data_IF_194628490257
#
_entry.id   IF_194628490257
#
_cell.length_a   1.000
_cell.length_b   1.000
_cell.length_c   1.000
_cell.angle_alpha   90.00
_cell.angle_beta   90.00
_cell.angle_gamma   90.00
#
_symmetry.space_group_name_H-M   'P 1'
#
loop_
_entity.id
_entity.type
_entity.pdbx_description
1 polymer ?
#
# COMPACT_ATOMS: atom_id res chain seq x y z
N UNK A 1 -1.37 27.66 8.34
CA UNK A 1 -2.63 26.35 7.69
C UNK A 1 -2.31 25.48 8.50
N UNK A 2 -0.95 24.98 8.47
CA UNK A 2 -0.53 23.82 9.74
C UNK A 2 -1.43 23.39 10.57
N UNK A 3 -1.17 24.90 11.23
CA UNK A 3 -1.85 24.85 12.83
C UNK A 3 -3.12 24.29 12.68
N UNK A 4 -4.04 25.14 11.58
CA UNK A 4 -5.41 24.90 12.30
C UNK A 4 -6.09 23.71 12.00
N UNK A 5 -4.96 23.38 10.91
CA UNK A 5 -5.67 21.53 10.46
C UNK A 5 -4.93 20.46 11.34
N UNK A 6 -4.19 21.30 12.38
CA UNK A 6 -3.65 20.09 13.30
C UNK A 6 -4.80 20.33 14.42
N UNK A 7 -5.36 21.17 14.89
CA UNK A 7 -6.29 21.34 15.90
C UNK A 7 -7.88 21.22 15.48
N UNK A 8 -8.25 21.04 13.85
CA UNK A 8 -8.86 20.43 13.36
C UNK A 8 -8.88 18.72 13.83
N UNK A 9 -7.87 18.05 13.36
CA UNK A 9 -7.86 16.89 13.43
C UNK A 9 -7.82 16.29 15.17
N UNK A 10 -7.25 17.01 15.90
CA UNK A 10 -6.99 17.38 17.00
C UNK A 10 -8.37 17.01 17.93
N UNK A 11 -9.19 17.87 17.05
CA UNK A 11 -10.35 17.88 18.05
C UNK A 11 -11.68 16.30 17.35
N UNK A 12 -11.25 17.07 16.00
CA UNK A 12 -11.98 15.10 15.49
C UNK A 12 -11.92 13.70 15.55
N UNK A 13 -10.26 13.21 16.21
CA UNK A 13 -10.47 12.42 16.89
C UNK A 13 -11.02 11.99 18.70
N UNK A 14 -11.16 13.16 19.09
CA UNK A 14 -11.48 13.39 20.25
C UNK A 14 -12.82 12.93 20.06
N UNK A 15 -13.87 13.53 18.98
CA UNK A 15 -15.21 13.38 19.13
C UNK A 15 -15.59 12.12 17.99
N UNK A 16 -14.73 11.89 17.53
CA UNK A 16 -14.99 10.41 16.68
C UNK A 16 -13.68 9.91 16.91
N UNK A 17 -13.58 8.89 17.43
CA UNK A 17 -12.05 8.27 18.11
C UNK A 17 -12.19 7.07 17.37
N UNK A 18 -13.48 6.16 16.57
CA UNK A 18 -13.26 5.15 15.17
C UNK A 18 -12.98 5.58 14.38
N UNK A 19 -13.24 6.90 14.05
CA UNK A 19 -12.84 7.16 12.88
C UNK A 19 -10.97 6.81 12.38
N UNK A 20 -10.88 5.89 11.64
CA UNK A 20 -9.66 5.58 11.11
C UNK A 20 -9.00 7.03 10.35
N UNK A 21 -9.71 7.00 9.29
CA UNK A 21 -8.97 8.10 8.18
C UNK A 21 -8.95 9.53 9.26
N UNK A 22 -9.34 10.17 10.01
CA UNK A 22 -9.08 10.66 10.87
C UNK A 22 -7.35 10.85 11.66
N UNK A 23 -7.48 9.84 12.41
CA UNK A 23 -5.99 9.61 12.91
C UNK A 23 -5.06 9.50 11.64
N UNK A 24 -5.38 8.82 10.83
CA UNK A 24 -4.18 8.91 9.33
C UNK A 24 -3.77 9.79 8.70
N UNK A 25 -4.71 10.78 8.63
CA UNK A 25 -4.83 12.02 8.42
C UNK A 25 -4.30 13.40 9.24
N UNK A 26 -4.17 13.01 10.59
CA UNK A 26 -3.31 13.38 12.16
C UNK A 26 -1.92 13.15 11.70
N UNK A 27 -1.38 11.84 11.51
CA UNK A 27 0.00 11.86 11.46
C UNK A 27 0.16 12.07 10.34
N UNK A 28 -0.35 12.13 9.26
CA UNK A 28 0.42 12.76 7.88
C UNK A 28 0.56 13.91 8.36
N UNK A 29 -0.41 15.02 8.72
CA UNK A 29 0.13 16.47 9.05
C UNK A 29 1.29 16.86 9.94
N UNK A 30 1.15 15.94 11.27
CA UNK A 30 2.41 15.92 12.68
C UNK A 30 3.85 15.46 11.17
N UNK A 31 3.68 14.46 10.53
CA UNK A 31 4.85 14.42 9.81
C UNK A 31 5.50 14.96 8.45
N UNK A 32 4.50 15.69 7.96
CA UNK A 32 4.54 16.93 7.10
C UNK A 32 5.56 17.85 7.98
N UNK A 33 5.04 18.18 9.43
CA UNK A 33 5.41 19.38 10.53
C UNK A 33 7.11 19.07 11.03
N UNK A 34 7.71 17.76 10.30
CA UNK A 34 8.68 17.31 10.82
C UNK A 34 8.39 16.12 12.34
N UNK A 35 7.59 16.34 12.94
CA UNK A 35 7.09 15.93 14.08
C UNK A 35 7.08 14.59 13.99
N UNK A 36 7.80 13.42 13.76
CA UNK A 36 8.05 12.15 13.23
C UNK A 36 7.54 11.29 14.61
N UNK A 37 7.87 11.71 15.88
CA UNK A 37 7.63 11.13 17.13
C UNK A 37 6.08 11.23 17.62
N UNK A 38 5.26 12.40 17.16
CA UNK A 38 4.11 12.74 17.35
C UNK A 38 3.34 12.42 16.38
N UNK A 39 3.40 12.02 15.00
CA UNK A 39 2.71 10.95 14.75
C UNK A 39 3.14 9.41 14.52
N UNK A 40 3.98 9.22 14.96
CA UNK A 40 4.03 7.70 15.80
C UNK A 40 3.44 7.73 16.91
N UNK A 41 3.61 8.36 17.84
CA UNK A 41 2.47 8.00 19.10
C UNK A 41 1.08 8.35 19.17
N UNK A 42 0.88 9.20 17.75
CA UNK A 42 -0.84 8.97 17.05
C UNK A 42 -1.65 7.76 16.86
N UNK A 43 -0.36 7.20 15.67
CA UNK A 43 -0.48 5.77 15.18
C UNK A 43 -0.89 4.74 15.90
N UNK A 44 0.12 5.08 17.32
CA UNK A 44 -0.12 3.59 18.66
C UNK A 44 -1.18 4.13 19.19
N UNK A 45 -1.72 5.25 19.64
CA UNK A 45 -3.26 4.92 19.42
C UNK A 45 -4.27 5.11 19.27
N UNK A 46 -4.17 4.97 17.68
CA UNK A 46 -5.24 4.71 16.74
C UNK A 46 -5.88 2.95 17.08
N UNK A 47 -4.27 2.04 16.88
CA UNK A 47 -4.06 0.81 16.88
C UNK A 47 -4.73 0.36 18.44
N UNK A 48 -4.61 1.10 19.62
CA UNK A 48 -5.25 0.43 20.68
C UNK A 48 -6.62 0.88 20.45
N UNK A 49 -7.24 2.13 20.56
CA UNK A 49 -8.43 2.27 19.97
C UNK A 49 -9.43 1.76 18.63
N UNK A 50 -8.69 1.33 18.15
CA UNK A 50 -9.51 0.50 16.96
C UNK A 50 -8.84 -0.57 16.44
N UNK A 51 -8.44 -1.80 17.71
CA UNK A 51 -7.74 -2.99 16.91
C UNK A 51 -8.05 -3.64 15.54
N UNK A 52 -9.17 -3.28 15.13
CA UNK A 52 -9.81 -4.66 14.15
C UNK A 52 -9.81 -3.18 13.01
N UNK A 53 -9.72 -2.58 12.88
CA UNK A 53 -9.13 -1.70 12.02
C UNK A 53 -8.21 -1.46 11.13
N UNK A 54 -8.20 -2.63 9.69
CA UNK A 54 -7.22 -3.12 9.42
C UNK A 54 -6.39 -1.58 8.39
N UNK A 55 -6.78 -0.64 8.48
CA UNK A 55 -6.13 0.51 7.50
C UNK A 55 -5.18 1.35 8.58
N UNK A 56 -5.76 1.09 9.63
CA UNK A 56 -4.57 2.04 10.71
C UNK A 56 -3.18 1.27 10.82
N UNK A 57 -3.50 -0.01 11.07
CA UNK A 57 -2.06 -1.06 10.54
C UNK A 57 -1.00 -0.75 9.24
N UNK A 58 -2.29 -0.71 8.15
CA UNK A 58 -1.11 -0.60 6.72
C UNK A 58 -0.84 0.74 7.28
N UNK A 59 -1.41 1.88 7.36
CA UNK A 59 -0.73 3.13 7.66
C UNK A 59 0.22 3.39 8.50
N UNK A 60 0.09 2.86 9.79
CA UNK A 60 1.29 2.80 10.65
C UNK A 60 2.59 2.07 10.33
N UNK A 61 2.27 0.67 9.44
CA UNK A 61 3.39 -0.33 9.07
C UNK A 61 4.54 0.65 8.11
N UNK A 62 3.46 1.36 6.85
CA UNK A 62 3.99 2.50 5.98
C UNK A 62 4.59 3.31 6.40
N UNK A 63 4.29 3.94 7.31
CA UNK A 63 4.72 5.33 8.26
C UNK A 63 6.16 5.09 8.44
N UNK A 64 6.13 3.61 9.44
CA UNK A 64 7.34 2.98 9.84
C UNK A 64 8.37 2.77 8.34
N UNK A 65 7.81 2.38 7.63
CA UNK A 65 8.79 2.56 6.41
C UNK A 65 9.01 3.53 5.62
N UNK A 66 8.44 4.57 5.21
CA UNK A 66 8.30 5.75 4.93
C UNK A 66 9.23 6.53 5.33
N UNK A 67 9.38 6.92 6.84
CA UNK A 67 9.96 8.15 7.78
C UNK A 67 10.97 8.97 7.33
N UNK A 68 11.51 8.07 6.34
CA UNK A 68 12.89 9.18 6.69
C UNK A 68 12.51 10.40 5.32
N UNK A 69 11.33 10.74 4.62
CA UNK A 69 11.95 12.31 3.49
C UNK A 69 12.12 13.46 4.65
N UNK A 70 11.98 13.22 6.17
CA UNK A 70 11.95 14.50 7.04
C UNK A 70 13.51 14.50 8.06
N UNK A 71 13.79 13.61 8.27
CA UNK A 71 15.45 13.61 8.84
C UNK A 71 17.04 14.04 8.35
N UNK A 72 16.43 14.31 6.65
CA UNK A 72 17.79 14.83 6.39
C UNK A 72 18.23 15.64 6.18
N UNK A 73 17.91 16.86 6.79
CA UNK A 73 18.24 17.99 6.73
C UNK A 73 19.19 18.97 7.69
N UNK A 74 19.58 17.81 8.43
CA UNK A 74 20.06 18.42 9.92
C UNK A 74 21.29 17.40 10.26
N UNK A 75 22.72 17.74 9.87
CA UNK A 75 23.67 17.64 10.00
C UNK A 75 24.41 16.84 9.08
N UNK A 76 25.51 18.04 8.46
CA UNK A 76 26.76 17.41 7.30
C UNK A 76 27.59 16.50 7.85
N UNK A 77 28.11 15.60 7.40
CA UNK A 77 29.54 15.53 7.40
C UNK A 77 29.74 13.78 6.90
N UNK A 78 30.32 13.68 5.79
CA UNK A 78 31.24 12.75 5.59
C UNK A 78 30.52 11.32 4.52
N UNK A 79 30.59 11.58 2.58
CA UNK A 79 29.86 10.45 2.23
C UNK A 79 29.36 9.09 2.43
N UNK A 80 31.03 8.83 3.18
CA UNK A 80 31.17 7.14 2.87
C UNK A 80 30.50 6.76 4.51
N UNK A 81 30.58 7.59 5.37
CA UNK A 81 29.93 7.10 6.62
C UNK A 81 28.39 7.42 6.75
N UNK A 82 27.62 8.40 5.46
CA UNK A 82 26.20 8.81 5.13
C UNK A 82 25.65 7.00 4.66
N UNK A 83 26.17 6.63 3.67
CA UNK A 83 25.76 5.55 2.92
C UNK A 83 26.04 4.50 4.25
N UNK A 84 26.47 3.90 4.69
CA UNK A 84 26.76 2.94 5.57
C UNK A 84 25.62 3.17 6.70
N UNK A 85 25.52 4.36 7.12
CA UNK A 85 24.25 4.89 8.52
C UNK A 85 23.26 4.92 8.01
N UNK A 86 22.55 5.17 6.57
CA UNK A 86 21.56 5.17 5.94
C UNK A 86 21.07 3.93 5.46
N UNK A 87 22.02 2.67 5.30
CA UNK A 87 21.66 1.29 4.83
C UNK A 87 20.98 0.79 6.17
N UNK A 88 21.99 1.30 7.17
CA UNK A 88 21.42 0.43 8.96
C UNK A 88 20.09 0.69 9.03
N UNK A 89 20.24 2.03 8.91
CA UNK A 89 18.48 2.89 9.25
C UNK A 89 17.37 2.63 8.27
N UNK A 90 17.92 2.26 7.41
CA UNK A 90 16.47 1.03 6.17
C UNK A 90 16.04 -0.42 6.49
N UNK A 91 17.06 -0.97 7.40
CA UNK A 91 16.95 -2.08 7.73
C UNK A 91 16.41 -2.02 9.53
N UNK A 92 16.42 -1.33 10.05
CA UNK A 92 15.74 -1.24 11.50
C UNK A 92 14.04 -0.53 10.81
N UNK A 93 13.99 0.32 10.18
CA UNK A 93 12.60 0.75 9.61
C UNK A 93 12.07 -0.42 9.10
N UNK A 94 12.29 -1.42 8.17
CA UNK A 94 11.76 -2.63 7.26
C UNK A 94 11.35 -3.51 8.62
N UNK A 95 12.14 -3.33 9.98
CA UNK A 95 12.20 -4.53 11.01
C UNK A 95 11.23 -3.91 11.93
N UNK A 96 10.76 -2.64 11.99
CA UNK A 96 10.08 -1.66 12.49
C UNK A 96 8.64 -2.09 11.84
N UNK A 97 8.03 -1.78 10.72
CA UNK A 97 7.69 -2.04 9.54
C UNK A 97 6.99 -3.47 9.94
N UNK A 98 7.73 -4.23 10.06
CA UNK A 98 7.33 -5.94 10.01
C UNK A 98 6.68 -6.38 11.06
N UNK A 99 7.60 -5.56 12.18
CA UNK A 99 6.78 -5.56 13.70
C UNK A 99 5.27 -5.10 13.97
N UNK A 100 5.19 -4.07 13.39
CA UNK A 100 3.74 -3.72 13.08
C UNK A 100 2.59 -5.05 12.21
N UNK A 101 3.23 -5.02 11.48
CA UNK A 101 2.37 -6.35 10.17
C UNK A 101 2.24 -7.37 11.09
N UNK A 102 3.29 -7.63 11.92
CA UNK A 102 3.18 -9.18 12.40
C UNK A 102 2.18 -9.03 13.77
N UNK A 103 2.15 -7.85 14.65
CA UNK A 103 0.87 -7.31 15.29
C UNK A 103 -0.05 -7.38 15.04
N UNK A 104 -0.36 -6.60 13.66
CA UNK A 104 -1.51 -6.64 12.60
C UNK A 104 -2.05 -8.33 12.30
N UNK A 105 -1.25 -9.31 12.21
CA UNK A 105 -1.60 -10.52 11.47
C UNK A 105 -2.23 -11.43 13.05
N UNK A 106 -1.74 -11.15 14.03
CA UNK A 106 -2.02 -11.56 15.29
C UNK A 106 -3.70 -10.86 15.58
N UNK A 107 -3.89 -9.55 15.39
CA UNK A 107 -5.39 -8.86 15.79
C UNK A 107 -6.11 -9.55 14.13
N UNK A 108 -6.23 -9.15 13.50
CA UNK A 108 -7.04 -10.13 12.65
C UNK A 108 -5.87 -10.48 11.79
N UNK A 109 -6.46 -12.06 11.62
CA UNK A 109 -5.18 -13.07 11.02
C UNK A 109 -5.82 -13.34 9.52
N UNK A 110 -7.47 -13.17 9.25
CA UNK A 110 -8.14 -13.42 8.25
C UNK A 110 -8.70 -12.34 7.02
N UNK A 111 -7.58 -10.98 7.38
CA UNK A 111 -7.66 -9.90 6.47
C UNK A 111 -6.18 -9.58 5.79
N UNK A 112 -7.46 -9.85 4.03
CA UNK A 112 -6.46 -10.34 3.02
C UNK A 112 -5.48 -8.83 3.23
N UNK A 113 -5.96 -7.70 3.32
CA UNK A 113 -5.30 -6.56 3.11
C UNK A 113 -3.36 -6.23 3.91
N UNK A 114 -3.49 -6.82 5.21
CA UNK A 114 -2.72 -7.17 5.89
C UNK A 114 -2.02 -7.91 5.46
N UNK A 115 -2.17 -9.47 4.92
CA UNK A 115 -1.27 -10.12 4.30
C UNK A 115 -1.22 -9.84 2.53
N UNK A 116 -1.60 -9.29 2.46
CA UNK A 116 -1.32 -8.73 1.12
C UNK A 116 0.26 -7.71 1.01
N UNK A 117 0.37 -6.72 2.10
CA UNK A 117 0.91 -5.56 2.30
C UNK A 117 2.83 -6.90 2.93
N UNK A 118 2.21 -7.74 3.65
CA UNK A 118 3.05 -8.46 4.54
C UNK A 118 3.94 -9.69 3.42
N UNK A 119 3.15 -9.90 2.93
CA UNK A 119 3.69 -10.67 1.21
C UNK A 119 4.90 -9.70 0.23
N UNK A 120 4.16 -8.55 0.48
CA UNK A 120 4.79 -7.39 -0.62
C UNK A 120 6.36 -6.90 -0.14
N UNK A 121 6.12 -6.87 1.27
CA UNK A 121 7.19 -6.16 1.74
C UNK A 121 8.13 -7.07 2.63
N UNK A 122 7.91 -8.49 2.65
CA UNK A 122 8.51 -9.55 3.11
C UNK A 122 9.65 -9.52 2.48
N UNK A 123 11.07 -9.90 2.93
CA UNK A 123 12.48 -9.79 2.30
C UNK A 123 12.57 -11.39 1.79
N UNK A 124 13.07 -10.99 0.37
CA UNK A 124 13.02 -12.43 -0.66
C UNK A 124 13.43 -13.49 0.33
N UNK A 125 13.51 -14.06 1.19
CA UNK A 125 14.06 -15.58 1.65
C UNK A 125 12.62 -16.02 2.00
N UNK A 126 12.06 -15.33 2.88
CA UNK A 126 10.54 -15.36 3.62
C UNK A 126 9.25 -15.32 2.64
N UNK A 127 8.95 -14.78 1.63
CA UNK A 127 7.77 -14.49 0.95
C UNK A 127 7.35 -15.77 0.52
N UNK A 128 8.01 -16.64 -0.08
CA UNK A 128 6.98 -17.82 -0.73
C UNK A 128 6.47 -18.15 1.10
N UNK A 129 6.93 -18.46 1.86
CA UNK A 129 6.21 -19.00 2.96
C UNK A 129 5.21 -18.15 3.90
N UNK A 130 5.28 -16.79 3.44
CA UNK A 130 4.40 -15.89 3.36
C UNK A 130 2.80 -15.99 3.13
N UNK A 131 3.31 -16.20 1.74
CA UNK A 131 2.33 -16.63 0.31
C UNK A 131 1.76 -17.71 0.95
N UNK A 132 2.23 -18.69 1.04
CA UNK A 132 1.75 -19.80 1.34
C UNK A 132 0.66 -19.71 2.50
N UNK A 133 1.15 -19.42 3.23
CA UNK A 133 0.58 -18.89 4.60
C UNK A 133 -1.37 -18.11 4.55
N UNK A 134 -0.75 -16.84 4.00
CA UNK A 134 -1.40 -16.07 3.23
C UNK A 134 -2.80 -16.50 2.40
N UNK A 135 -2.63 -17.85 1.62
CA UNK A 135 -3.40 -18.41 0.75
C UNK A 135 -4.12 -19.37 1.90
N UNK A 136 -3.61 -19.96 2.73
CA UNK A 136 -4.14 -20.83 3.61
C UNK A 136 -5.43 -20.30 4.16
N UNK A 137 -4.99 -18.66 4.65
CA UNK A 137 -6.42 -18.04 5.78
C UNK A 137 -7.13 -17.52 4.62
N UNK A 138 -7.00 -16.85 3.33
CA UNK A 138 -7.62 -16.07 2.33
C UNK A 138 -7.47 -16.37 1.24
N UNK A 139 -7.42 -17.46 0.91
CA UNK A 139 -8.25 -18.20 -0.70
C UNK A 139 -8.61 -17.49 -1.30
N UNK A 140 -9.38 -16.78 -1.30
CA UNK A 140 -10.45 -15.90 -1.89
C UNK A 140 -10.40 -14.50 -1.83
N UNK A 141 -9.22 -13.69 -1.39
CA UNK A 141 -9.32 -12.55 -1.52
C UNK A 141 -8.03 -12.28 -2.64
N UNK A 142 -9.20 -11.37 -3.29
CA UNK A 142 -8.07 -11.09 -4.45
C UNK A 142 -7.07 -10.11 -4.23
N UNK A 143 -6.92 -9.31 -3.53
CA UNK A 143 -5.66 -8.52 -2.56
C UNK A 143 -4.42 -9.24 -2.86
N UNK A 144 -4.77 -10.34 -1.60
CA UNK A 144 -3.72 -11.31 -1.50
C UNK A 144 -3.06 -12.27 -2.71
N UNK A 145 -4.52 -12.75 -4.19
CA UNK A 145 -4.32 -13.52 -5.43
C UNK A 145 -3.17 -12.59 -6.03
N UNK A 146 -3.42 -11.19 -6.11
CA UNK A 146 -2.67 -10.08 -6.54
C UNK A 146 -1.45 -9.80 -6.21
N UNK A 147 -1.11 -10.10 -4.98
CA UNK A 147 0.49 -9.87 -4.12
C UNK A 147 1.25 -11.22 -4.62
N UNK A 148 0.46 -12.64 -4.59
CA UNK A 148 1.37 -13.43 -5.38
C UNK A 148 1.38 -13.82 -6.83
N UNK A 149 0.48 -12.87 -7.31
CA UNK A 149 0.97 -12.46 -9.20
C UNK A 149 1.88 -11.99 -9.13
N UNK A 150 2.00 -10.97 -8.11
CA UNK A 150 3.22 -9.75 -8.22
C UNK A 150 4.53 -10.96 -8.31
N UNK A 151 3.98 -11.40 -7.15
CA UNK A 151 6.06 -12.60 -6.50
C UNK A 151 6.27 -13.32 -8.30
N UNK A 152 5.27 -13.89 -8.66
CA UNK A 152 5.48 -14.82 -9.65
C UNK A 152 6.57 -13.77 -10.92
N UNK A 153 5.54 -12.55 -11.07
CA UNK A 153 6.05 -11.61 -12.02
C UNK A 153 7.60 -11.19 -11.94
N UNK A 154 8.03 -11.29 -10.35
CA UNK A 154 9.38 -11.02 -10.17
C UNK A 154 10.39 -12.13 -10.05
N UNK A 155 9.52 -13.38 -10.32
CA UNK A 155 10.64 -14.51 -10.37
C UNK A 155 10.77 -14.83 -11.83
N UNK A 156 9.81 -13.83 -12.92
CA UNK A 156 9.89 -13.48 -14.22
C UNK A 156 8.98 -14.87 -14.75
N UNK A 157 8.17 -15.61 -13.99
CA UNK A 157 7.25 -16.34 -14.40
C UNK A 157 6.03 -15.97 -14.91
N UNK A 158 6.08 -15.65 -16.03
CA UNK A 158 5.16 -14.68 -16.76
C UNK A 158 3.63 -15.25 -16.69
N UNK A 159 3.85 -16.76 -17.37
CA UNK A 159 2.31 -17.15 -17.33
C UNK A 159 1.91 -17.41 -16.02
N UNK A 160 2.50 -17.84 -15.33
CA UNK A 160 1.66 -17.50 -14.02
C UNK A 160 1.48 -16.87 -13.69
N UNK A 161 2.11 -15.32 -13.26
CA UNK A 161 1.70 -13.84 -13.30
C UNK A 161 -0.06 -13.46 -13.38
N UNK A 162 0.57 -13.99 -15.29
CA UNK A 162 -1.02 -13.74 -15.77
C UNK A 162 -1.95 -14.61 -15.33
N UNK A 163 -1.64 -15.92 -15.08
CA UNK A 163 -3.09 -16.36 -14.97
C UNK A 163 -3.47 -16.05 -13.22
N UNK A 164 -2.72 -15.49 -11.80
CA UNK A 164 -3.26 -15.42 -11.25
C UNK A 164 -3.33 -14.02 -10.92
N UNK A 165 -3.13 -12.70 -12.05
CA UNK A 165 -3.65 -11.75 -11.97
C UNK A 165 -5.34 -11.52 -12.56
N UNK A 166 -5.20 -12.82 -13.98
CA UNK A 166 -6.47 -12.75 -14.04
C UNK A 166 -7.77 -13.56 -12.82
N UNK A 167 -7.08 -14.43 -12.24
CA UNK A 167 -8.06 -14.73 -11.44
C UNK A 167 -8.27 -14.25 -10.14
N UNK A 168 -7.61 -12.91 -9.88
CA UNK A 168 -7.84 -12.03 -8.80
C UNK A 168 -8.78 -10.96 -9.59
N UNK A 169 -8.56 -10.66 -11.03
CA UNK A 169 -9.68 -9.53 -11.50
C UNK A 169 -11.03 -10.12 -11.55
N UNK A 170 -11.42 -11.93 -11.73
CA UNK A 170 -12.53 -12.48 -11.56
C UNK A 170 -13.14 -12.85 -10.65
N UNK A 171 -11.99 -12.57 -9.18
CA UNK A 171 -12.97 -12.74 -7.80
C UNK A 171 -13.60 -11.35 -7.49
N UNK A 172 -12.80 -10.39 -7.65
CA UNK A 172 -13.63 -9.22 -7.19
C UNK A 172 -13.33 -8.16 -8.57
N UNK A 173 -13.91 -7.81 -8.91
CA UNK A 173 -14.00 -7.42 -10.55
C UNK A 173 -14.28 -5.75 -9.99
N UNK A 174 -14.73 -5.46 -9.00
CA UNK A 174 -14.56 -3.98 -8.43
C UNK A 174 -13.47 -3.38 -7.38
N UNK A 175 -12.14 -4.38 -7.44
CA UNK A 175 -11.09 -4.04 -7.04
C UNK A 175 -10.72 -2.99 -8.02
N UNK A 176 -10.03 -2.10 -8.36
CA UNK A 176 -9.52 -1.27 -9.43
C UNK A 176 -8.36 -1.37 -9.05
N UNK A 177 -7.50 -1.52 -8.12
CA UNK A 177 -6.13 -1.42 -7.88
C UNK A 177 -5.43 -3.11 -8.48
N UNK A 178 -6.66 -3.63 -8.17
CA UNK A 178 -6.07 -5.52 -8.88
C UNK A 178 -6.17 -4.91 -10.41
N UNK A 179 -7.11 -4.50 -10.91
CA UNK A 179 -7.04 -3.83 -12.54
C UNK A 179 -6.00 -3.01 -12.75
N UNK A 180 -5.68 -2.35 -11.97
CA UNK A 180 -4.47 -2.03 -12.36
C UNK A 180 -2.76 -2.72 -12.50
N UNK A 181 -2.97 -3.37 -11.66
CA UNK A 181 -1.67 -3.69 -11.43
C UNK A 181 -1.75 -5.31 -12.45
N UNK A 182 -2.86 -5.10 -12.96
CA UNK A 182 -3.08 -6.38 -13.93
C UNK A 182 -2.81 -5.73 -15.49
N UNK A 183 -3.17 -4.38 -15.35
CA UNK A 183 -2.71 -3.74 -16.81
C UNK A 183 -1.37 -3.61 -16.84
N UNK A 184 -0.90 -2.95 -15.55
CA UNK A 184 0.51 -2.54 -15.77
C UNK A 184 1.71 -3.67 -16.02
N UNK A 185 0.91 -5.20 -15.85
CA UNK A 185 1.97 -6.50 -15.92
C UNK A 185 1.61 -6.53 -17.34
N UNK A 186 0.36 -6.47 -18.13
CA UNK A 186 0.65 -6.51 -19.39
C UNK A 186 0.74 -6.09 -20.25
N UNK A 187 0.95 -4.12 -19.81
CA UNK A 187 1.66 -3.25 -20.77
C UNK A 187 3.16 -3.45 -21.25
N UNK A 188 3.64 -4.76 -19.96
CA UNK A 188 5.35 -4.43 -19.92
C UNK A 188 5.49 -6.16 -20.32
N UNK A 189 5.08 -7.24 -20.61
CA UNK A 189 4.85 -8.72 -20.55
C UNK A 189 3.82 -9.26 -21.32
N UNK A 190 3.03 -8.60 -21.57
CA UNK A 190 1.59 -8.84 -22.62
C UNK A 190 1.87 -8.72 -24.24
N UNK A 191 1.44 -9.65 -24.75
CA UNK A 191 1.87 -9.06 -26.51
C UNK A 191 0.45 -8.51 -26.94
N UNK A 192 0.47 -8.29 -28.30
CA UNK A 192 -0.18 -7.28 -29.02
C UNK A 192 -1.36 -7.29 -28.74
N UNK A 193 -1.83 -6.34 -28.03
CA UNK A 193 -3.64 -6.28 -27.68
C UNK A 193 -3.79 -7.18 -26.06
N UNK A 194 -2.74 -7.63 -25.79
CA UNK A 194 -2.95 -8.07 -24.17
C UNK A 194 -3.73 -6.62 -23.12
N UNK A 195 -2.90 -5.79 -22.85
CA UNK A 195 -2.96 -4.80 -22.20
C UNK A 195 -4.32 -3.81 -22.34
N UNK A 196 -5.04 -4.08 -23.85
CA UNK A 196 -6.46 -3.66 -24.53
C UNK A 196 -7.14 -3.91 -24.00
N UNK A 197 -7.11 -5.69 -23.90
CA UNK A 197 -8.37 -6.35 -23.55
C UNK A 197 -8.37 -6.38 -22.04
N UNK A 198 -7.60 -6.27 -21.38
CA UNK A 198 -7.58 -6.00 -19.39
C UNK A 198 -8.14 -4.69 -19.66
N UNK A 199 -8.10 -3.54 -20.25
CA UNK A 199 -8.67 -2.20 -19.96
C UNK A 199 -10.14 -2.27 -20.53
N UNK A 200 -10.90 -3.08 -21.14
CA UNK A 200 -11.76 -3.16 -21.81
C UNK A 200 -13.07 -3.89 -20.71
N UNK A 201 -11.98 -5.08 -20.46
CA UNK A 201 -12.55 -6.03 -19.08
C UNK A 201 -13.01 -5.18 -17.98
N UNK A 202 -11.87 -3.64 -17.36
CA UNK A 202 -11.92 -3.58 -16.08
C UNK A 202 -13.14 -2.55 -16.47
N UNK A 203 -13.07 -1.52 -17.81
CA UNK A 203 -14.70 -0.34 -18.15
C UNK A 203 -15.38 -1.27 -18.07
N UNK A 204 -16.00 -2.38 -18.70
CA UNK A 204 -17.07 -3.15 -18.26
C UNK A 204 -17.51 -3.52 -16.79
N UNK A 205 -16.28 -4.06 -16.09
CA UNK A 205 -16.68 -4.27 -14.66
C UNK A 205 -17.03 -2.68 -14.22
N UNK A 206 -16.56 -1.37 -14.20
CA UNK A 206 -16.37 0.00 -13.65
C UNK A 206 -16.24 -0.03 -12.48
N UNK A 207 -14.87 -0.39 -11.75
CA UNK A 207 -14.94 -0.91 -10.36
C UNK A 207 -14.62 0.31 -9.61
N UNK A 208 -15.26 0.32 -8.24
CA UNK A 208 -15.22 1.05 -7.64
C UNK A 208 -14.45 1.55 -6.31
N UNK A 209 -13.79 0.35 -6.26
CA UNK A 209 -13.14 -0.22 -4.39
C UNK A 209 -11.63 0.01 -5.25
N UNK A 210 -10.51 0.29 -4.33
CA UNK A 210 -9.42 0.57 -4.48
C UNK A 210 -8.62 1.85 -3.30
N UNK A 211 -7.54 1.54 -3.06
CA UNK A 211 -6.56 2.67 -2.15
C UNK A 211 -6.29 3.79 -3.39
N UNK A 212 -5.73 3.06 -4.23
CA UNK A 212 -4.89 3.61 -5.40
C UNK A 212 -6.10 4.25 -6.36
N UNK A 213 -6.83 3.79 -6.71
CA UNK A 213 -7.82 3.49 -7.57
C UNK A 213 -8.71 4.66 -7.09
N UNK A 214 -9.15 4.91 -5.82
CA UNK A 214 -9.97 6.21 -5.27
C UNK A 214 -9.29 7.32 -5.17
N UNK A 215 -8.15 7.21 -4.88
CA UNK A 215 -6.99 8.06 -4.89
C UNK A 215 -6.98 9.03 -6.26
N UNK A 216 -7.01 8.20 -6.44
CA UNK A 216 -6.80 8.96 -8.62
C UNK A 216 -7.90 9.41 -9.21
N UNK A 217 -9.12 8.55 -8.73
CA UNK A 217 -10.26 9.31 -9.07
C UNK A 217 -10.91 10.79 -8.13
N UNK A 218 -10.32 10.76 -7.19
CA UNK A 218 -10.23 11.93 -6.36
C UNK A 218 -9.92 13.05 -6.56
N UNK A 219 -8.90 12.88 -7.11
CA UNK A 219 -8.16 14.26 -7.95
C UNK A 219 -8.92 15.14 -8.59
N UNK A 220 -8.98 16.53 -8.18
CA UNK A 220 -9.60 17.37 -9.24
C UNK A 220 -9.68 17.36 -10.17
N UNK A 221 -8.22 17.11 -10.99
CA UNK A 221 -7.82 16.75 -12.18
C UNK A 221 -8.92 15.63 -13.09
N UNK A 222 -9.09 14.40 -12.46
CA UNK A 222 -9.72 13.56 -12.56
C UNK A 222 -10.93 13.69 -13.20
N UNK A 223 -11.74 14.33 -12.52
CA UNK A 223 -13.39 14.15 -12.12
C UNK A 223 -14.04 13.79 -13.36
N UNK A 224 -13.26 13.75 -14.60
CA UNK A 224 -14.14 13.88 -15.91
C UNK A 224 -13.19 12.46 -16.42
N UNK A 225 -12.85 11.78 -15.67
CA UNK A 225 -12.01 10.43 -16.16
C UNK A 225 -13.28 9.07 -16.09
N UNK A 226 -13.12 8.70 -17.11
CA UNK A 226 -13.68 7.17 -17.14
C UNK A 226 -13.26 5.97 -16.41
N UNK A 227 -13.64 5.08 -16.73
CA UNK A 227 -12.51 3.30 -15.89
C UNK A 227 -11.66 3.23 -16.49
N UNK A 228 -11.12 3.32 -17.87
CA UNK A 228 -10.02 3.36 -18.65
C UNK A 228 -8.80 4.60 -18.61
N UNK A 229 -9.20 5.85 -18.70
CA UNK A 229 -8.60 6.68 -18.14
C UNK A 229 -7.93 6.42 -16.46
N UNK A 230 -8.44 6.45 -15.43
CA UNK A 230 -8.60 6.07 -14.71
C UNK A 230 -7.45 5.04 -14.06
N UNK A 231 -7.78 3.78 -15.02
CA UNK A 231 -6.76 2.62 -14.86
C UNK A 231 -5.61 2.34 -15.71
N UNK A 232 -4.94 3.96 -16.70
CA UNK A 232 -3.86 4.20 -17.18
C UNK A 232 -3.22 5.00 -15.81
N UNK A 233 -4.12 5.88 -15.55
CA UNK A 233 -3.14 6.67 -14.17
C UNK A 233 -2.72 5.97 -12.92
N UNK A 234 -3.88 5.43 -12.80
CA UNK A 234 -3.55 4.19 -11.42
C UNK A 234 -2.68 3.30 -11.66
N UNK A 235 -2.79 2.37 -13.18
CA UNK A 235 -1.07 1.46 -13.41
C UNK A 235 -0.36 2.57 -12.96
N UNK A 236 -0.21 3.61 -13.63
CA UNK A 236 1.66 4.39 -13.66
C UNK A 236 1.72 4.66 -12.37
N UNK A 237 0.68 4.63 -11.28
CA UNK A 237 1.01 5.16 -9.60
C UNK A 237 1.74 3.97 -9.36
N UNK A 238 0.86 2.92 -9.53
CA UNK A 238 1.19 1.82 -8.73
C UNK A 238 2.77 0.69 -9.06
N UNK A 239 2.78 1.63 -10.84
CA UNK A 239 4.49 0.83 -11.48
C UNK A 239 5.15 2.00 -10.41
N UNK A 240 5.20 3.20 -10.84
CA UNK A 240 6.37 3.98 -10.01
C UNK A 240 6.28 3.20 -8.21
N UNK A 241 5.54 3.26 -7.52
CA UNK A 241 5.78 2.91 -6.18
C UNK A 241 6.29 1.39 -6.09
N UNK A 242 6.04 0.23 -7.22
CA UNK A 242 6.71 -1.29 -7.59
C UNK A 242 8.27 -0.67 -7.94
N UNK A 243 8.81 0.21 -8.62
CA UNK A 243 10.02 0.46 -9.01
C UNK A 243 10.70 1.24 -7.86
N UNK A 244 10.56 1.96 -6.65
CA UNK A 244 10.98 3.13 -5.67
C UNK A 244 11.14 1.50 -4.16
N UNK A 245 10.38 0.47 -4.49
CA UNK A 245 10.21 -0.30 -3.52
C UNK A 245 11.10 -1.57 -3.65
#
# INVERSE_FOLDING_TARGET
RADASRDAYDRGVKLCPAAASLWIERAEVELEAGRVGKARAGLEQARLRNPKDPRIWLASSRFERNRLGVVSKADGEGEGAEIASAAAHLGDRAKAADAVLAKALIELPDDGSIWAEAIVTAPRPTRKSKSVDALKRCDGDARVIAAVARLFWLDRKVDKARAWFNRAATIDPDAGDVWAAYYAFERKHGGEGEAERVMERCAEADPRHGEVWCATRKTVENWRDDARATLAKTAQKIDEAWRGG
#
